data_IF_155396522572
#
_entry.id   IF_155396522572
#
_cell.length_a   1.000
_cell.length_b   1.000
_cell.length_c   1.000
_cell.angle_alpha   90.00
_cell.angle_beta   90.00
_cell.angle_gamma   90.00
#
_symmetry.space_group_name_H-M   'P 1'
#
loop_
_entity.id
_entity.type
_entity.pdbx_description
1 polymer ?
#
# COMPACT_ATOMS: atom_id res chain seq x y z
N UNK A 1 -0.70 6.89 -18.29
CA UNK A 1 -0.04 6.89 -16.72
C UNK A 1 -1.45 6.79 -16.12
N UNK A 2 -0.47 5.48 -15.21
CA UNK A 2 -1.68 5.36 -14.11
C UNK A 2 -2.31 6.77 -12.58
N UNK A 3 -3.26 6.73 -12.11
CA UNK A 3 -3.91 7.71 -11.34
C UNK A 3 -3.60 7.26 -9.70
N UNK A 4 -3.28 7.95 -8.75
CA UNK A 4 -2.99 7.38 -7.33
C UNK A 4 -3.99 8.43 -6.02
N UNK A 5 -5.16 7.80 -5.84
CA UNK A 5 -5.59 8.52 -4.46
C UNK A 5 -5.10 8.10 -3.57
N UNK A 6 -4.91 9.24 -2.61
CA UNK A 6 -3.52 9.10 -1.47
C UNK A 6 -4.05 10.45 -0.13
N UNK A 7 -3.65 10.45 0.91
CA UNK A 7 -3.30 8.60 1.60
C UNK A 7 -4.73 7.88 2.23
N UNK A 8 -5.08 7.31 1.68
CA UNK A 8 -5.98 6.69 2.27
C UNK A 8 -5.97 5.64 3.80
N UNK A 9 -6.90 6.10 4.73
CA UNK A 9 -8.37 6.07 4.88
C UNK A 9 -8.08 8.20 4.77
N UNK A 10 -7.45 8.90 4.56
CA UNK A 10 -7.02 10.13 5.14
C UNK A 10 -6.48 10.79 6.30
N UNK A 11 -5.28 11.71 5.78
CA UNK A 11 -4.37 12.11 6.81
C UNK A 11 -4.92 13.09 7.81
N UNK A 12 -5.96 13.87 7.15
CA UNK A 12 -6.50 15.30 7.79
C UNK A 12 -6.99 14.96 9.22
N UNK A 13 -7.33 14.03 9.71
CA UNK A 13 -7.83 13.74 10.92
C UNK A 13 -6.55 13.51 12.27
N UNK A 14 -6.12 12.70 11.53
CA UNK A 14 -4.90 12.40 12.37
C UNK A 14 -4.03 13.54 12.80
N UNK A 15 -3.55 13.94 13.80
CA UNK A 15 -2.75 15.00 13.93
C UNK A 15 -0.82 14.39 14.24
N UNK A 16 0.07 15.12 13.85
CA UNK A 16 1.17 14.65 13.41
C UNK A 16 1.79 14.17 12.09
N UNK A 17 3.05 14.32 11.69
CA UNK A 17 3.98 13.79 10.32
C UNK A 17 3.87 12.64 10.34
N UNK A 18 3.60 11.82 9.36
CA UNK A 18 3.92 10.80 9.13
C UNK A 18 5.22 10.04 8.66
N UNK A 19 6.08 11.44 8.62
CA UNK A 19 7.67 10.88 8.27
C UNK A 19 8.28 10.68 9.33
N UNK A 20 7.18 11.15 10.85
CA UNK A 20 8.40 10.97 11.33
C UNK A 20 7.57 10.02 12.61
N UNK A 21 6.27 9.67 12.79
CA UNK A 21 5.51 9.20 14.19
C UNK A 21 4.47 8.15 12.79
N UNK A 22 4.13 7.65 13.65
CA UNK A 22 2.73 6.77 13.07
C UNK A 22 1.39 7.58 13.72
N UNK A 23 0.94 9.01 13.26
CA UNK A 23 -0.20 9.55 13.60
C UNK A 23 -1.66 8.49 13.57
N UNK A 24 -2.44 9.27 14.86
CA UNK A 24 -3.96 8.48 15.25
C UNK A 24 -5.03 9.57 15.78
N UNK A 25 -5.50 8.87 15.22
CA UNK A 25 -7.07 9.41 15.75
C UNK A 25 -8.14 8.28 16.40
N UNK A 26 -9.01 8.61 17.37
CA UNK A 26 -10.11 8.17 17.57
C UNK A 26 -11.24 8.56 16.75
N UNK A 27 -11.17 8.93 15.51
CA UNK A 27 -12.30 9.47 14.82
C UNK A 27 -12.74 7.52 14.51
N UNK A 28 -14.53 7.53 14.73
CA UNK A 28 -15.16 6.73 14.81
C UNK A 28 -15.84 6.68 13.01
N UNK A 29 -16.05 5.50 12.36
CA UNK A 29 -15.93 5.52 11.33
C UNK A 29 -17.24 6.06 10.45
N UNK A 30 -18.20 6.43 11.62
CA UNK A 30 -19.41 6.67 10.84
C UNK A 30 -18.93 8.45 11.22
N UNK A 31 -18.36 9.06 11.45
CA UNK A 31 -17.84 10.39 11.44
C UNK A 31 -16.70 10.41 10.04
N UNK A 32 -16.01 9.00 10.00
CA UNK A 32 -14.79 9.20 8.84
C UNK A 32 -16.11 9.32 7.23
N UNK A 33 -16.75 8.03 7.47
CA UNK A 33 -18.13 7.93 6.20
C UNK A 33 -18.31 9.85 5.73
N UNK A 34 -18.48 10.09 6.61
CA UNK A 34 -19.15 11.51 6.27
C UNK A 34 -18.63 12.76 6.40
N UNK A 35 -17.15 12.75 6.16
CA UNK A 35 -16.16 13.59 6.05
C UNK A 35 -15.24 13.18 5.30
N UNK A 36 -13.92 12.52 5.84
CA UNK A 36 -12.62 12.11 4.86
C UNK A 36 -13.02 11.14 3.72
N UNK A 37 -14.05 10.00 4.28
CA UNK A 37 -14.35 8.78 3.13
C UNK A 37 -14.51 9.86 1.87
N UNK A 38 -15.20 10.75 1.78
CA UNK A 38 -15.89 11.45 0.52
C UNK A 38 -14.91 11.32 -0.61
N UNK A 39 -13.34 12.08 -0.84
CA UNK A 39 -12.74 12.47 -1.75
C UNK A 39 -12.45 10.94 -2.30
N UNK A 40 -12.14 10.07 -1.36
CA UNK A 40 -11.75 8.40 -1.76
C UNK A 40 -12.58 7.98 -2.66
N UNK A 41 -14.18 8.08 -1.91
CA UNK A 41 -15.25 7.78 -2.68
C UNK A 41 -15.56 8.25 -4.12
N UNK A 42 -15.02 9.75 -4.49
CA UNK A 42 -15.34 10.05 -5.41
C UNK A 42 -14.04 9.93 -6.40
N UNK A 43 -12.93 9.53 -5.96
CA UNK A 43 -11.79 8.76 -7.17
C UNK A 43 -12.08 7.39 -7.46
N UNK A 44 -12.75 6.29 -6.37
CA UNK A 44 -13.26 5.16 -6.89
C UNK A 44 -14.25 5.15 -7.85
N UNK A 45 -14.99 6.30 -7.82
CA UNK A 45 -16.00 6.04 -8.67
C UNK A 45 -16.18 7.07 -9.71
N UNK A 46 -15.06 7.49 -10.03
CA UNK A 46 -13.92 7.97 -11.01
C UNK A 46 -12.93 7.22 -12.21
N UNK A 47 -12.98 5.80 -11.30
CA UNK A 47 -11.87 4.79 -11.97
C UNK A 47 -10.59 5.29 -11.87
N UNK A 48 -10.24 5.59 -10.45
CA UNK A 48 -8.75 5.37 -10.07
C UNK A 48 -8.38 4.09 -10.18
N UNK A 49 -7.29 4.31 -10.68
CA UNK A 49 -5.71 2.86 -10.85
C UNK A 49 -5.46 2.65 -9.39
N UNK A 50 -5.31 3.14 -8.43
CA UNK A 50 -4.46 2.99 -7.39
C UNK A 50 -5.16 3.68 -5.97
N UNK A 51 -5.31 2.74 -4.90
CA UNK A 51 -5.37 3.81 -3.99
C UNK A 51 -4.08 3.01 -2.49
N UNK A 52 -3.41 4.65 -2.10
CA UNK A 52 -2.42 4.32 -2.00
C UNK A 52 -2.68 4.59 -0.36
N UNK A 53 -2.30 3.61 0.47
CA UNK A 53 -2.68 3.33 1.68
C UNK A 53 -1.52 4.02 2.98
N UNK A 54 -1.82 5.01 3.83
CA UNK A 54 -1.01 5.97 4.68
C UNK A 54 -0.67 4.98 5.96
N UNK A 55 0.63 5.77 6.73
CA UNK A 55 0.87 4.81 7.90
C UNK A 55 -0.06 5.76 8.83
N UNK A 56 -1.60 5.18 9.08
CA UNK A 56 -1.85 6.30 10.22
C UNK A 56 -2.62 5.51 10.93
N UNK A 57 -3.19 5.86 12.21
CA UNK A 57 -4.09 4.59 12.85
C UNK A 57 -5.42 5.46 12.90
N UNK A 58 -6.51 4.61 12.71
CA UNK A 58 -8.14 5.28 13.25
C UNK A 58 -8.23 4.15 14.28
N UNK A 59 -8.05 3.90 15.73
CA UNK A 59 -8.11 3.34 16.43
C UNK A 59 -9.57 2.99 17.04
N UNK A 60 -10.65 3.94 16.64
CA UNK A 60 -11.66 3.24 16.85
C UNK A 60 -12.64 2.04 15.68
N UNK A 61 -11.46 2.29 14.57
CA UNK A 61 -11.58 1.17 13.38
C UNK A 61 -10.61 -0.12 13.56
N UNK A 62 -9.32 0.30 13.14
CA UNK A 62 -8.24 -0.46 13.85
C UNK A 62 -6.81 0.11 14.58
N UNK A 63 -6.31 -0.12 15.31
CA UNK A 63 -5.10 0.39 15.85
C UNK A 63 -3.99 0.09 15.20
N UNK A 64 -4.03 -0.85 14.28
CA UNK A 64 -2.76 -0.91 13.17
C UNK A 64 -2.50 0.19 12.70
N UNK A 65 -1.22 0.70 11.49
CA UNK A 65 -1.51 1.89 10.67
C UNK A 65 -2.60 1.16 9.55
N UNK A 66 -2.99 2.16 9.02
CA UNK A 66 -3.99 1.81 7.56
C UNK A 66 -3.24 0.72 6.38
N UNK A 67 -2.25 1.04 6.07
CA UNK A 67 -1.20 0.18 5.23
C UNK A 67 -1.01 -0.87 5.96
N UNK A 68 -1.09 -1.45 7.27
CA UNK A 68 -0.91 -3.14 7.17
C UNK A 68 -2.44 -3.04 8.52
N UNK A 69 -3.66 -2.35 8.22
CA UNK A 69 -4.46 -3.27 8.23
C UNK A 69 -5.62 -3.81 7.06
N UNK A 70 -5.99 -5.24 7.91
CA UNK A 70 -6.53 -5.65 6.71
C UNK A 70 -8.32 -5.06 7.11
N UNK A 71 -8.38 -4.47 8.26
CA UNK A 71 -10.21 -4.01 8.23
C UNK A 71 -9.90 -3.16 7.17
N UNK A 72 -9.42 -1.65 7.27
CA UNK A 72 -9.51 -1.14 6.19
C UNK A 72 -8.72 -1.62 4.91
N UNK A 73 -8.47 -2.33 4.27
CA UNK A 73 -8.60 -3.20 2.93
C UNK A 73 -9.49 -3.64 2.84
N UNK A 74 -10.44 -4.37 3.74
CA UNK A 74 -11.81 -4.96 3.35
C UNK A 74 -12.57 -3.48 3.34
N UNK A 75 -12.85 -2.65 4.16
CA UNK A 75 -13.50 -1.78 4.07
C UNK A 75 -13.33 -0.70 2.65
N UNK A 76 -12.09 -0.84 1.98
CA UNK A 76 -11.51 0.07 0.49
C UNK A 76 -12.46 -1.11 -0.38
N UNK A 77 -12.21 -2.44 0.03
CA UNK A 77 -12.90 -3.85 -1.27
C UNK A 77 -14.06 -4.07 -1.29
N UNK A 78 -14.61 -4.03 0.16
CA UNK A 78 -16.19 -4.33 0.22
C UNK A 78 -17.45 -3.36 0.35
N UNK A 79 -16.69 -2.14 0.96
CA UNK A 79 -17.68 -0.92 1.45
C UNK A 79 -17.32 -0.13 0.20
N UNK A 80 -16.41 0.60 0.07
CA UNK A 80 -16.13 1.63 -1.32
C UNK A 80 -15.79 0.65 -2.35
N UNK A 81 -16.14 -0.42 -2.98
CA UNK A 81 -15.95 -1.02 -4.03
C UNK A 81 -14.92 -0.88 -4.89
N UNK A 82 -13.65 -0.81 -4.42
CA UNK A 82 -12.18 -0.11 -4.94
C UNK A 82 -12.10 -1.47 -5.34
N UNK A 83 -11.93 -1.52 -7.13
CA UNK A 83 -11.12 -2.99 -7.13
C UNK A 83 -9.57 -2.89 -7.97
N UNK A 84 -9.15 -1.63 -8.15
CA UNK A 84 -8.04 -1.36 -8.30
C UNK A 84 -6.95 -1.85 -7.44
N UNK A 85 -5.39 -0.98 -7.64
CA UNK A 85 -4.07 -1.96 -7.18
C UNK A 85 -4.39 -0.99 -5.60
N UNK A 86 -4.19 -1.61 -4.75
CA UNK A 86 -4.04 -1.12 -3.26
C UNK A 86 -2.48 -1.24 -3.47
N UNK A 87 -1.91 -0.03 -3.05
CA UNK A 87 -0.59 0.08 -2.97
C UNK A 87 -0.56 1.10 -1.40
N UNK A 88 1.01 0.63 -0.71
CA UNK A 88 1.06 1.12 0.57
C UNK A 88 1.77 2.58 0.15
N UNK A 89 1.96 3.25 1.05
CA UNK A 89 2.60 4.46 1.02
C UNK A 89 4.58 4.01 1.40
N UNK A 90 5.39 4.78 1.83
CA UNK A 90 6.83 4.19 1.54
C UNK A 90 6.89 3.93 3.59
N UNK A 91 6.95 2.17 3.13
CA UNK A 91 7.15 1.41 4.50
C UNK A 91 8.71 1.94 5.35
N UNK A 92 9.82 2.59 4.82
CA UNK A 92 10.65 3.32 5.26
C UNK A 92 10.03 4.25 6.23
N UNK A 93 9.12 5.08 6.25
CA UNK A 93 8.46 5.78 6.87
C UNK A 93 8.21 5.44 8.24
N UNK A 94 7.69 4.38 8.21
CA UNK A 94 6.94 2.90 9.52
C UNK A 94 8.70 3.28 10.32
N UNK A 95 9.86 2.61 9.22
CA UNK A 95 11.08 2.45 10.23
C UNK A 95 11.39 3.58 10.64
N UNK A 96 11.13 4.79 10.20
CA UNK A 96 11.81 6.48 10.81
C UNK A 96 10.80 6.86 11.63
N UNK A 97 9.56 6.46 12.10
CA UNK A 97 8.89 6.07 13.44
C UNK A 97 9.75 5.79 14.30
N UNK A 98 10.61 5.13 14.44
CA UNK A 98 10.75 4.36 15.37
C UNK A 98 10.56 3.32 16.72
N UNK A 99 9.12 3.14 16.30
CA UNK A 99 8.24 1.90 17.09
C UNK A 99 9.01 0.71 16.69
N UNK A 100 9.42 0.02 17.61
CA UNK A 100 9.97 -1.23 17.68
C UNK A 100 9.54 -2.54 16.65
N UNK A 101 8.07 -2.15 16.54
CA UNK A 101 6.85 -3.34 16.23
C UNK A 101 7.13 -3.35 14.61
N UNK A 102 8.25 -1.92 13.50
CA UNK A 102 8.26 -1.79 12.66
C UNK A 102 9.60 -1.56 12.10
N UNK A 103 10.60 -1.95 12.99
CA UNK A 103 11.57 -1.59 12.36
C UNK A 103 11.94 -2.44 11.24
N UNK A 104 11.47 -4.06 10.96
CA UNK A 104 12.20 -4.82 10.31
C UNK A 104 11.27 -4.81 8.76
N UNK A 105 12.19 -4.12 7.98
CA UNK A 105 11.32 -4.01 6.08
C UNK A 105 10.86 -4.67 6.30
N UNK A 106 11.60 -6.47 6.24
CA UNK A 106 10.91 -7.74 5.75
C UNK A 106 9.43 -7.80 6.39
N UNK A 107 9.66 -7.38 7.73
CA UNK A 107 8.40 -8.09 8.42
C UNK A 107 6.83 -7.22 7.57
N UNK A 108 7.67 -5.61 7.48
CA UNK A 108 6.52 -4.61 7.11
C UNK A 108 5.78 -5.16 5.91
N UNK A 109 6.67 -5.57 5.16
CA UNK A 109 6.53 -5.70 3.88
C UNK A 109 5.40 -7.18 3.86
N UNK A 110 6.04 -8.04 4.01
CA UNK A 110 4.74 -8.98 4.23
C UNK A 110 3.48 -8.77 4.85
N UNK A 111 3.80 -8.30 6.17
CA UNK A 111 2.14 -7.54 6.81
C UNK A 111 1.86 -6.90 5.94
N UNK A 112 2.01 -6.32 5.00
CA UNK A 112 1.22 -5.36 3.89
C UNK A 112 0.18 -5.80 2.70
N UNK A 113 1.28 -6.95 2.68
CA UNK A 113 0.99 -8.01 1.34
C UNK A 113 -0.30 -8.85 2.04
N UNK A 114 -0.23 -9.26 3.68
CA UNK A 114 -1.02 -10.12 4.31
C UNK A 114 -2.53 -9.31 4.36
N UNK A 115 -2.17 -7.75 4.85
CA UNK A 115 -3.42 -6.86 5.36
C UNK A 115 -3.88 -6.43 3.57
N UNK A 116 -3.44 -6.94 2.74
CA UNK A 116 -4.70 -7.05 1.58
C UNK A 116 -3.65 -5.52 0.27
N UNK A 117 -2.59 -5.26 0.66
CA UNK A 117 -2.06 -4.43 -0.36
C UNK A 117 -1.43 -5.50 -1.52
N UNK A 118 -1.50 -4.83 -2.80
CA UNK A 118 -0.76 -5.69 -4.02
C UNK A 118 0.62 -5.45 -4.30
N UNK A 119 0.66 -4.24 -4.09
CA UNK A 119 2.28 -3.61 -4.13
C UNK A 119 2.56 -2.97 -2.38
N UNK A 120 4.21 -2.92 -2.59
CA UNK A 120 4.48 -2.34 -1.15
C UNK A 120 5.72 -1.32 -2.13
N UNK A 121 6.20 -0.07 -1.35
CA UNK A 121 6.69 1.08 -1.88
C UNK A 121 8.27 0.87 -0.61
N UNK A 122 9.05 1.03 -1.23
CA UNK A 122 9.74 0.93 -0.58
C UNK A 122 11.09 2.05 -0.89
N UNK A 123 11.39 3.36 0.29
CA UNK A 123 12.20 4.35 -0.61
C UNK A 123 13.42 4.82 0.75
N UNK A 124 12.81 5.58 1.36
CA UNK A 124 13.33 5.97 3.33
C UNK A 124 14.09 4.87 3.29
N UNK A 125 15.39 4.52 3.57
CA UNK A 125 16.35 3.57 4.12
C UNK A 125 16.88 2.47 3.19
N UNK A 126 16.28 2.70 2.25
CA UNK A 126 16.74 1.79 1.64
C UNK A 126 18.30 1.33 0.92
N UNK A 127 18.32 0.25 0.75
CA UNK A 127 19.61 -0.07 0.10
C UNK A 127 19.53 -0.93 -1.14
N UNK A 128 20.50 -1.39 -1.81
CA UNK A 128 20.60 -2.48 -3.15
C UNK A 128 20.03 -3.71 -2.67
N UNK A 129 20.37 -4.06 -1.23
CA UNK A 129 20.05 -5.20 -0.63
C UNK A 129 18.43 -5.21 -0.75
N UNK A 130 17.60 -4.21 0.01
CA UNK A 130 16.48 -4.03 0.53
C UNK A 130 15.08 -4.92 -0.51
N UNK A 131 15.04 -4.57 -1.80
CA UNK A 131 14.48 -5.32 -2.51
C UNK A 131 14.65 -6.91 -2.66
N UNK A 132 15.90 -7.36 -2.86
CA UNK A 132 15.92 -9.02 -2.80
C UNK A 132 15.60 -9.29 -1.40
N UNK A 133 15.35 -9.14 0.11
CA UNK A 133 15.21 -9.46 1.11
C UNK A 133 14.04 -9.37 1.11
N UNK A 134 13.42 -8.33 0.84
CA UNK A 134 12.04 -8.72 0.47
C UNK A 134 11.42 -9.17 0.35
N UNK A 135 11.95 -9.79 -1.36
CA UNK A 135 11.33 -10.96 -2.29
C UNK A 135 11.63 -12.12 -1.42
N UNK A 136 13.22 -12.56 -0.99
CA UNK A 136 13.01 -13.44 -0.10
C UNK A 136 12.07 -13.66 1.38
N UNK A 137 11.65 -12.77 1.76
CA UNK A 137 11.27 -12.49 3.03
C UNK A 137 9.58 -12.69 2.59
N UNK A 138 8.88 -12.74 1.36
CA UNK A 138 7.98 -13.08 0.56
C UNK A 138 7.69 -14.45 0.27
N UNK A 139 8.72 -14.92 -0.01
CA UNK A 139 8.63 -16.81 -0.50
C UNK A 139 8.67 -17.21 0.86
N UNK A 140 9.40 -16.90 2.01
CA UNK A 140 9.30 -17.84 2.88
C UNK A 140 7.86 -17.45 4.08
N UNK A 141 7.16 -16.20 3.77
CA UNK A 141 5.91 -15.76 4.13
C UNK A 141 5.24 -16.94 3.42
N UNK A 142 5.33 -17.54 2.51
CA UNK A 142 4.30 -18.21 1.49
C UNK A 142 4.55 -19.66 1.81
N UNK A 143 6.32 -19.95 2.02
CA UNK A 143 6.37 -21.95 2.40
C UNK A 143 5.99 -21.98 3.51
N UNK A 144 5.96 -21.01 4.46
CA UNK A 144 5.70 -20.89 6.40
C UNK A 144 3.98 -20.95 6.23
N UNK A 145 3.19 -20.44 5.12
CA UNK A 145 1.67 -19.97 5.27
C UNK A 145 1.32 -18.58 5.51
N UNK A 146 2.05 -17.67 6.06
CA UNK A 146 2.17 -16.60 6.76
C UNK A 146 1.64 -15.73 5.72
N UNK A 147 1.91 -16.15 4.70
CA UNK A 147 1.21 -15.13 3.41
C UNK A 147 0.11 -16.59 1.97
N UNK A 148 -0.83 -16.08 2.09
CA UNK A 148 -1.52 -17.35 0.85
C UNK A 148 -0.84 -17.38 -0.28
N UNK A 149 -0.46 -18.46 -1.03
CA UNK A 149 -0.76 -18.47 -2.14
C UNK A 149 -1.55 -17.47 -3.01
N UNK A 150 -2.94 -17.80 -2.69
CA UNK A 150 -3.93 -17.14 -3.17
C UNK A 150 -4.26 -15.85 -3.13
N UNK A 151 -3.40 -15.69 -1.95
CA UNK A 151 -3.32 -13.87 -1.63
C UNK A 151 -2.29 -12.59 -2.80
N UNK A 152 -1.55 -13.98 -2.89
CA UNK A 152 -0.14 -13.05 -3.68
C UNK A 152 -0.50 -13.20 -5.50
N UNK A 153 -1.01 -14.32 -5.62
CA UNK A 153 -1.70 -14.97 -6.67
C UNK A 153 -2.46 -13.64 -7.67
N UNK A 154 -3.85 -12.87 -6.38
CA UNK A 154 -4.20 -11.59 -6.75
C UNK A 154 -3.54 -10.53 -6.64
N UNK A 155 -2.61 -10.24 -5.91
CA UNK A 155 -1.92 -8.85 -6.23
C UNK A 155 -0.65 -8.79 -7.32
N UNK A 156 -0.09 -10.16 -7.59
CA UNK A 156 0.37 -10.62 -8.58
C UNK A 156 -0.79 -10.38 -10.12
N UNK A 157 -1.38 -10.55 -10.32
CA UNK A 157 -2.35 -10.69 -10.85
C UNK A 157 -3.41 -8.76 -11.43
N UNK A 158 -3.44 -8.35 -10.42
CA UNK A 158 -3.94 -6.82 -10.31
C UNK A 158 -2.93 -6.00 -11.20
N UNK A 159 -1.41 -6.24 -10.75
CA UNK A 159 -0.28 -5.52 -11.03
C UNK A 159 0.08 -5.80 -12.62
N UNK A 160 0.10 -7.25 -13.06
CA UNK A 160 -0.17 -8.11 -14.39
C UNK A 160 -0.97 -6.92 -15.12
N UNK A 161 -2.44 -7.21 -14.99
CA UNK A 161 -2.98 -6.74 -15.78
C UNK A 161 -3.29 -4.83 -16.03
N UNK A 162 -2.60 -4.35 -15.11
CA UNK A 162 -2.60 -3.26 -15.21
C UNK A 162 -0.98 -2.62 -16.06
N UNK A 163 -0.03 -3.44 -16.05
CA UNK A 163 1.15 -3.58 -17.23
C UNK A 163 0.56 -4.04 -18.46
N UNK A 164 -0.15 -4.66 -18.66
CA UNK A 164 -0.75 -5.42 -19.37
C UNK A 164 -1.57 -4.20 -20.40
N UNK A 165 -2.47 -3.66 -19.98
CA UNK A 165 -3.37 -2.34 -20.39
C UNK A 165 -2.17 -1.21 -20.67
N UNK A 166 -1.50 -0.87 -19.65
CA UNK A 166 -0.60 0.42 -20.36
C UNK A 166 0.33 -0.28 -21.67
N UNK A 167 0.86 -1.24 -21.84
CA UNK A 167 1.61 -1.93 -22.56
C UNK A 167 0.42 -1.90 -24.37
N UNK A 168 -0.66 -2.28 -23.78
CA UNK A 168 -1.75 -2.34 -25.38
C UNK A 168 -1.68 -1.10 -25.30
N UNK A 169 -2.37 -0.21 -24.66
CA UNK A 169 -2.75 1.28 -25.20
C UNK A 169 -0.84 2.09 -25.06
N UNK A 170 -0.06 1.93 -25.62
CA UNK A 170 1.09 1.99 -26.10
C UNK A 170 1.83 2.49 -24.85
N UNK A 171 1.42 2.91 -23.37
CA UNK A 171 1.86 3.20 -22.71
C UNK A 171 2.68 2.64 -21.64
N UNK A 172 3.01 1.46 -22.10
CA UNK A 172 4.30 0.89 -21.71
C UNK A 172 5.91 1.59 -21.97
N UNK A 173 6.62 1.43 -21.28
CA UNK A 173 7.71 1.96 -21.76
C UNK A 173 8.68 1.05 -22.54
N UNK A 174 8.64 2.20 -23.40
CA UNK A 174 9.59 1.71 -24.66
C UNK A 174 10.77 1.21 -24.21
N UNK A 175 11.75 0.18 -24.51
CA UNK A 175 12.88 0.23 -24.17
C UNK A 175 13.53 1.56 -24.99
N UNK A 176 14.44 2.35 -24.24
CA UNK A 176 15.46 3.15 -24.61
C UNK A 176 16.23 2.17 -25.56
N UNK A 177 16.07 2.56 -27.27
CA UNK A 177 16.91 1.90 -28.23
C UNK A 177 18.48 2.40 -27.84
N UNK A 178 18.67 3.08 -27.02
CA UNK A 178 20.16 4.11 -26.56
C UNK A 178 20.71 4.10 -25.49
N UNK A 179 19.93 3.57 -24.51
CA UNK A 179 20.02 3.64 -23.37
C UNK A 179 21.67 2.44 -22.74
N UNK A 180 22.53 2.78 -22.77
CA UNK A 180 23.57 1.36 -21.96
C UNK A 180 23.18 1.25 -20.77
N UNK A 181 23.09 0.04 -19.90
CA UNK A 181 23.11 -0.07 -18.75
C UNK A 181 24.05 0.47 -18.60
N UNK A 182 23.52 1.23 -17.18
CA UNK A 182 25.10 2.01 -15.64
C UNK A 182 25.41 0.31 -15.29
N UNK A 183 26.46 0.66 -15.62
CA UNK A 183 27.63 -0.65 -14.84
C UNK A 183 27.73 -0.32 -13.45
#
# INVERSE_FOLDING_TARGET
>A
VLSTIKHFPGHGAAPGDSHATIPATDMPKTAWIAADARPFLSGIETGADLLMFGHLSYTAVDPLPASLSAEWHRIAREELGFDGIAITDDLGMLQAAGDPAYLDPVANAVSALVAGNDMVLTVVSSTADTAPAVVDGIVAAVESGQLSEERLDEAATRVAEARLLLAAEGRGMSACPSCEPVS
#
